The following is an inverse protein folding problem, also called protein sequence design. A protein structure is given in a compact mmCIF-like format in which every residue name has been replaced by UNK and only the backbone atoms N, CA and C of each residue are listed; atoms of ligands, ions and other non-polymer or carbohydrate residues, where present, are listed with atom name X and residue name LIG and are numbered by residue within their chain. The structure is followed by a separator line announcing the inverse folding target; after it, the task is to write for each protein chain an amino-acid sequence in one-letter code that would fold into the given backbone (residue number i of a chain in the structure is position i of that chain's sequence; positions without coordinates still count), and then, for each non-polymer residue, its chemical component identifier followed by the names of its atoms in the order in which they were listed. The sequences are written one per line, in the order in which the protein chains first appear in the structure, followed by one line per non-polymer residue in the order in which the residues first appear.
data_IF_831661789955
#
_entry.id   IF_831661789955
#
_cell.length_a   1.000
_cell.length_b   1.000
_cell.length_c   1.000
_cell.angle_alpha   90.00
_cell.angle_beta   90.00
_cell.angle_gamma   90.00
#
_symmetry.space_group_name_H-M   'P 1'
#
loop_
_entity.id
_entity.type
_entity.pdbx_description
1 polymer ?
#
# COMPACT_ATOMS: atom_id res chain seq x y z
N UNK A 1 -28.79 -6.64 -5.27
CA UNK A 1 -28.31 -6.68 -5.11
C UNK A 1 -28.10 -6.88 -5.02
N UNK A 2 -28.28 -6.99 -5.07
CA UNK A 2 -27.69 -6.31 -5.23
C UNK A 2 -27.68 -6.58 -5.60
N UNK A 3 -27.33 -6.72 -5.40
CA UNK A 3 -26.89 -6.19 -6.06
C UNK A 3 -26.26 -6.11 -5.79
N UNK A 4 -26.56 -6.36 -5.43
CA UNK A 4 -25.68 -5.68 -5.74
C UNK A 4 -25.39 -5.57 -4.56
N UNK A 5 -25.56 -6.09 -4.53
CA UNK A 5 -25.27 -5.91 -4.14
C UNK A 5 -24.63 -6.30 -3.17
N UNK A 6 -24.71 -6.48 -2.89
CA UNK A 6 -24.37 -6.16 -2.41
C UNK A 6 -23.65 -6.68 -2.07
N UNK A 7 -23.96 -6.92 -1.99
CA UNK A 7 -23.30 -6.94 -1.54
C UNK A 7 -22.71 -7.34 -0.92
N UNK A 8 -22.11 -7.23 -0.51
CA UNK A 8 -22.33 -6.64 -0.51
C UNK A 8 -21.42 -6.86 0.47
N UNK A 9 -20.91 -6.82 0.48
CA UNK A 9 -19.95 -7.08 1.40
C UNK A 9 -19.61 -5.89 2.03
N UNK A 10 -19.56 -5.91 2.55
CA UNK A 10 -18.66 -5.19 3.44
C UNK A 10 -17.90 -5.21 3.63
N UNK A 11 -17.38 -4.38 3.23
CA UNK A 11 -16.51 -4.12 3.02
C UNK A 11 -16.18 -3.21 4.51
N UNK A 12 -15.81 -4.32 4.63
CA UNK A 12 -15.64 -3.76 5.92
C UNK A 12 -13.91 -2.76 5.65
N UNK A 13 -14.05 -2.00 5.77
CA UNK A 13 -13.25 -1.45 5.75
C UNK A 13 -12.44 -1.34 6.70
N UNK A 14 -11.21 -1.93 6.80
CA UNK A 14 -10.45 -2.07 7.70
C UNK A 14 -9.36 -1.63 7.65
N UNK A 15 -8.74 -0.90 8.42
CA UNK A 15 -6.94 -0.86 8.16
C UNK A 15 -6.27 -1.84 7.83
N UNK A 16 -5.39 -2.19 6.40
CA UNK A 16 -5.18 -3.55 6.35
C UNK A 16 -3.92 -3.90 7.11
N UNK A 17 -4.53 -5.04 7.59
CA UNK A 17 -4.17 -5.75 8.60
C UNK A 17 -2.61 -6.63 8.20
N UNK A 18 -2.17 -6.31 6.68
CA UNK A 18 -1.57 -7.06 6.11
C UNK A 18 -0.70 -5.78 5.02
N UNK A 19 -0.13 -4.80 5.50
CA UNK A 19 -0.43 -3.91 4.03
C UNK A 19 0.44 -4.32 3.36
N UNK A 20 1.49 -5.22 3.01
CA UNK A 20 1.99 -5.80 2.30
C UNK A 20 0.98 -6.61 0.93
N UNK A 21 -0.27 -6.65 1.49
CA UNK A 21 -0.72 -7.62 0.49
C UNK A 21 -1.89 -6.12 0.12
N UNK A 22 -2.14 -5.36 1.13
CA UNK A 22 -2.62 -4.13 0.74
C UNK A 22 -1.70 -3.16 -0.34
N UNK A 23 -0.63 -3.28 -0.08
CA UNK A 23 -0.16 -1.91 -0.80
C UNK A 23 1.21 -2.91 -2.34
N UNK A 24 0.41 -4.35 -2.40
CA UNK A 24 1.58 -5.59 -3.22
C UNK A 24 1.48 -4.71 -4.67
N UNK A 25 0.93 -3.58 -5.34
CA UNK A 25 1.32 -3.07 -6.43
C UNK A 25 2.02 -2.32 -6.08
N UNK A 26 1.79 -1.18 -5.07
CA UNK A 26 2.50 -0.03 -5.11
C UNK A 26 4.16 -0.43 -4.15
N UNK A 27 4.05 -2.10 -3.68
CA UNK A 27 5.34 -1.91 -3.41
C UNK A 27 6.06 -2.46 -4.59
N UNK A 28 5.50 -3.58 -5.83
CA UNK A 28 5.71 -3.57 -6.94
C UNK A 28 6.64 -2.57 -7.66
N UNK A 29 5.59 -1.37 -8.02
CA UNK A 29 6.56 -0.33 -8.36
C UNK A 29 8.00 0.49 -8.12
N UNK A 30 8.03 0.45 -6.46
CA UNK A 30 8.88 0.33 -6.03
C UNK A 30 10.09 -0.43 -6.00
N UNK A 31 9.98 -1.47 -6.53
CA UNK A 31 11.13 -2.50 -6.53
C UNK A 31 11.34 -2.75 -8.27
N UNK A 32 10.62 -1.71 -8.56
CA UNK A 32 10.81 -1.47 -10.14
C UNK A 32 11.94 0.17 -10.42
N UNK A 33 11.58 0.56 -8.95
CA UNK A 33 12.61 1.68 -9.37
C UNK A 33 13.95 1.29 -8.40
N UNK A 34 13.88 0.46 -7.81
CA UNK A 34 15.07 -0.18 -7.45
C UNK A 34 14.74 0.17 -5.42
N UNK A 35 13.92 0.39 -5.09
CA UNK A 35 13.93 -0.12 -3.75
C UNK A 35 13.18 -1.55 -3.67
N UNK A 36 14.38 -2.35 -2.85
CA UNK A 36 14.05 -3.61 -2.50
C UNK A 36 13.77 -4.00 -1.22
N UNK A 37 13.65 -3.27 -0.26
CA UNK A 37 13.97 -3.61 1.31
C UNK A 37 12.58 -3.18 1.55
N UNK A 38 11.42 -4.15 1.51
CA UNK A 38 10.17 -4.58 1.93
C UNK A 38 9.74 -4.02 3.28
N UNK A 39 10.86 -3.84 4.52
CA UNK A 39 10.22 -3.40 5.13
C UNK A 39 9.94 -1.98 5.52
N UNK A 40 10.92 -0.92 4.64
CA UNK A 40 11.66 0.51 4.20
C UNK A 40 10.08 0.80 3.45
N UNK A 41 9.97 -0.27 2.53
CA UNK A 41 8.80 0.56 1.21
C UNK A 41 7.24 0.13 1.94
N UNK A 42 7.18 -0.80 3.15
CA UNK A 42 6.04 -0.94 3.39
C UNK A 42 5.81 0.63 5.01
N UNK A 43 6.66 0.48 5.32
CA UNK A 43 6.43 1.53 6.21
C UNK A 43 6.73 2.89 5.74
N UNK A 44 7.22 3.16 4.49
CA UNK A 44 7.24 4.60 3.41
C UNK A 44 5.29 4.25 2.94
N UNK A 45 4.65 3.25 2.42
CA UNK A 45 3.93 3.18 1.95
C UNK A 45 2.22 3.25 3.23
N UNK A 46 2.97 3.08 4.14
CA UNK A 46 2.00 3.00 5.50
C UNK A 46 1.89 4.57 5.70
N UNK A 47 2.86 5.30 5.94
CA UNK A 47 3.15 6.55 6.88
C UNK A 47 2.03 7.84 5.24
N UNK A 48 2.09 7.08 3.85
CA UNK A 48 1.56 8.50 2.68
C UNK A 48 0.80 7.85 2.47
N UNK A 49 -0.06 7.02 2.97
CA UNK A 49 -1.59 5.96 2.76
C UNK A 49 -1.10 5.53 1.28
N UNK A 50 -0.42 5.24 1.18
CA UNK A 50 -0.39 3.77 -0.37
C UNK A 50 0.01 4.91 -1.72
N UNK A 51 0.47 6.52 -0.99
CA UNK A 51 0.81 6.89 -1.84
C UNK A 51 2.89 6.41 -2.43
N UNK A 52 2.64 6.02 -3.89
CA UNK A 52 4.12 5.81 -4.42
C UNK A 52 4.72 7.13 -4.73
N UNK A 53 4.53 8.14 -5.14
CA UNK A 53 5.20 9.53 -4.92
C UNK A 53 5.81 9.67 -3.56
N UNK A 54 5.15 10.07 -2.55
CA UNK A 54 5.42 10.33 -1.45
C UNK A 54 6.09 9.21 -0.56
N UNK A 55 5.81 8.06 -1.19
CA UNK A 55 7.07 6.93 -0.14
C UNK A 55 8.22 6.97 -1.13
N UNK A 56 8.19 7.57 -2.21
CA UNK A 56 9.68 7.53 -2.79
C UNK A 56 10.23 8.22 -2.19
N UNK A 57 10.15 9.93 -2.07
CA UNK A 57 10.32 10.79 -1.76
C UNK A 57 10.61 10.38 0.49
N UNK A 58 10.26 10.13 1.25
CA UNK A 58 10.85 9.46 2.27
C UNK A 58 11.83 8.61 2.12
N UNK A 59 11.52 7.39 1.08
CA UNK A 59 12.64 6.39 1.09
C UNK A 59 13.64 7.17 0.44
N UNK A 60 13.81 8.21 -0.21
CA UNK A 60 15.14 8.79 -0.87
C UNK A 60 15.67 9.80 0.58
N UNK A 61 14.89 9.87 1.25
CA UNK A 61 15.06 10.80 2.45
C UNK A 61 15.52 10.23 3.77
N UNK A 62 15.84 8.91 3.64
CA UNK A 62 16.16 8.29 4.43
C UNK A 62 14.90 7.68 5.74
N UNK A 63 13.68 8.02 5.17
CA UNK A 63 13.11 7.66 6.37
C UNK A 63 12.05 6.49 6.40
#
# INVERSE_FOLDING_TARGET
GSPFGGMGAPPSVMPPADPETAYAAQISQLNDMGFFDPAENVRALVATNGNVSAAIERLLNGA
#
